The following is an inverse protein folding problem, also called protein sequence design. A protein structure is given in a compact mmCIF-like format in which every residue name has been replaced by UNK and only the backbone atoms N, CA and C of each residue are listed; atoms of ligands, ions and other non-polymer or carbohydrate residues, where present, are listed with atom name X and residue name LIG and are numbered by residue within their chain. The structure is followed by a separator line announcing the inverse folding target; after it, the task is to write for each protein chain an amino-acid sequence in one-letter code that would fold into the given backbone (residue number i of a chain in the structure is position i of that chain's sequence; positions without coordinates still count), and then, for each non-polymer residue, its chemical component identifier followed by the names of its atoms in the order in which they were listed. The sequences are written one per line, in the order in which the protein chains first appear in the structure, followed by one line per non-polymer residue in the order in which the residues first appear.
data_IF_459219523063
#
_entry.id   IF_459219523063
#
_cell.length_a   1.000
_cell.length_b   1.000
_cell.length_c   1.000
_cell.angle_alpha   90.00
_cell.angle_beta   90.00
_cell.angle_gamma   90.00
#
_symmetry.space_group_name_H-M   'P 1'
#
loop_
_entity.id
_entity.type
_entity.pdbx_description
1 polymer ?
#
# COMPACT_ATOMS: atom_id res chain seq x y z
N UNK A 1 -17.74 18.17 -21.74
CA UNK A 1 -17.41 17.54 -20.72
C UNK A 1 -17.10 16.29 -20.95
N UNK A 2 -15.77 15.74 -20.98
CA UNK A 2 -16.07 14.31 -21.23
C UNK A 2 -16.27 13.16 -20.01
N UNK A 3 -16.68 12.47 -20.55
CA UNK A 3 -17.45 11.54 -19.72
C UNK A 3 -17.02 10.61 -19.31
N UNK A 4 -16.64 10.57 -17.94
CA UNK A 4 -16.00 9.21 -17.27
C UNK A 4 -16.37 8.26 -17.52
N UNK A 5 -15.16 7.40 -18.10
CA UNK A 5 -15.11 5.92 -18.82
C UNK A 5 -15.47 4.91 -17.02
N UNK A 6 -16.47 4.14 -17.23
CA UNK A 6 -16.61 3.41 -15.87
C UNK A 6 -16.55 2.01 -16.19
N UNK A 7 -16.17 0.87 -15.38
CA UNK A 7 -16.58 -0.37 -16.10
C UNK A 7 -17.42 -1.23 -16.24
N UNK A 8 -18.45 -0.44 -16.44
CA UNK A 8 -19.83 -0.75 -17.15
C UNK A 8 -19.30 -0.71 -19.02
N UNK A 9 -19.01 0.93 -19.25
CA UNK A 9 -18.49 0.76 -20.40
C UNK A 9 -17.60 -0.07 -20.81
N UNK A 10 -16.58 -0.39 -19.98
CA UNK A 10 -15.79 -1.55 -20.91
C UNK A 10 -16.18 -2.73 -21.17
N UNK A 11 -17.20 -3.10 -19.78
CA UNK A 11 -17.68 -4.53 -20.04
C UNK A 11 -18.66 -4.38 -21.56
N UNK A 12 -19.87 -3.16 -21.46
CA UNK A 12 -20.33 -3.49 -22.89
C UNK A 12 -19.79 -2.95 -23.82
N UNK A 13 -18.25 -2.57 -24.03
CA UNK A 13 -17.80 -2.45 -25.28
C UNK A 13 -16.70 -4.06 -25.75
N UNK A 14 -16.58 -5.00 -24.80
CA UNK A 14 -16.11 -5.96 -25.11
C UNK A 14 -16.83 -7.25 -24.53
N UNK A 15 -18.41 -7.21 -24.61
CA UNK A 15 -19.25 -8.30 -24.18
C UNK A 15 -19.44 -9.01 -23.22
N UNK A 16 -18.52 -8.33 -22.23
CA UNK A 16 -18.46 -9.21 -21.28
C UNK A 16 -19.41 -8.51 -19.46
N UNK A 17 -19.72 -9.51 -18.52
CA UNK A 17 -19.91 -9.44 -17.45
C UNK A 17 -19.44 -7.90 -16.92
N UNK A 18 -19.96 -6.93 -16.00
CA UNK A 18 -19.37 -6.34 -15.45
C UNK A 18 -18.44 -7.02 -14.24
N UNK A 19 -18.63 -7.94 -13.31
CA UNK A 19 -18.03 -8.79 -12.67
C UNK A 19 -16.97 -9.11 -13.15
N UNK A 20 -16.46 -9.66 -14.38
CA UNK A 20 -15.38 -10.39 -15.38
C UNK A 20 -14.30 -9.16 -15.35
N UNK A 21 -15.00 -7.46 -15.90
CA UNK A 21 -14.04 -6.45 -16.11
C UNK A 21 -13.62 -6.29 -14.51
N UNK A 22 -14.00 -6.08 -13.51
CA UNK A 22 -13.98 -5.98 -12.23
C UNK A 22 -13.09 -6.87 -11.83
N UNK A 23 -13.03 -8.02 -11.99
CA UNK A 23 -11.94 -9.10 -11.47
C UNK A 23 -10.94 -8.88 -12.23
N UNK A 24 -10.68 -8.67 -13.60
CA UNK A 24 -9.48 -8.09 -14.33
C UNK A 24 -9.01 -7.18 -13.86
N UNK A 25 -9.26 -6.11 -13.46
CA UNK A 25 -8.97 -4.36 -13.19
C UNK A 25 -8.49 -4.80 -12.31
N UNK A 26 -9.00 -5.43 -10.85
CA UNK A 26 -8.87 -5.23 -9.39
C UNK A 26 -8.34 -6.66 -9.55
N UNK A 27 -7.72 -7.10 -10.09
CA UNK A 27 -6.83 -8.78 -10.23
C UNK A 27 -7.10 -9.57 -8.97
N UNK A 28 -8.83 -9.83 -8.70
CA UNK A 28 -9.50 -10.58 -8.20
C UNK A 28 -9.96 -11.76 -9.19
N UNK A 29 -10.17 -13.42 -8.33
CA UNK A 29 -10.58 -14.11 -8.69
C UNK A 29 -9.79 -14.89 -9.94
N UNK A 30 -10.28 -15.91 -10.59
CA UNK A 30 -9.27 -16.51 -11.62
C UNK A 30 -10.45 -16.32 -12.74
N UNK A 31 -9.37 -15.42 -13.70
CA UNK A 31 -9.71 -15.41 -14.95
C UNK A 31 -8.44 -15.95 -15.98
N UNK A 32 -8.64 -16.22 -17.11
CA UNK A 32 -7.73 -16.39 -18.11
C UNK A 32 -6.97 -15.66 -18.41
N UNK A 33 -5.53 -15.64 -18.71
CA UNK A 33 -4.11 -14.85 -18.31
C UNK A 33 -4.90 -13.45 -20.13
N UNK A 34 -4.75 -14.01 -21.09
CA UNK A 34 -5.33 -13.62 -22.15
C UNK A 34 -6.73 -12.74 -21.97
N UNK A 35 -7.50 -13.14 -21.20
CA UNK A 35 -8.81 -12.60 -21.37
C UNK A 35 -8.31 -11.07 -20.31
N UNK A 36 -8.20 -11.17 -19.31
CA UNK A 36 -7.38 -10.36 -18.01
C UNK A 36 -6.50 -9.11 -18.95
N UNK A 37 -5.50 -9.41 -20.22
CA UNK A 37 -4.97 -8.72 -21.04
C UNK A 37 -5.89 -8.23 -21.70
N UNK A 38 -6.79 -8.62 -22.63
CA UNK A 38 -7.42 -8.12 -23.00
C UNK A 38 -8.52 -6.79 -22.86
N UNK A 39 -9.20 -6.76 -21.32
CA UNK A 39 -9.70 -6.27 -20.53
C UNK A 39 -8.67 -4.79 -20.07
N UNK A 40 -7.78 -5.18 -20.14
CA UNK A 40 -7.00 -4.28 -19.43
C UNK A 40 -6.05 -3.40 -20.46
N UNK A 41 -6.16 -3.58 -22.05
CA UNK A 41 -6.10 -3.17 -23.29
C UNK A 41 -7.25 -2.66 -23.40
N UNK A 42 -8.30 -2.71 -23.07
CA UNK A 42 -9.56 -1.56 -23.42
C UNK A 42 -10.00 -0.80 -22.68
N UNK A 43 -9.86 -1.10 -21.52
CA UNK A 43 -9.35 -0.45 -20.05
C UNK A 43 -8.34 0.87 -20.55
N UNK A 44 -7.13 0.74 -21.37
CA UNK A 44 -6.47 1.46 -21.78
C UNK A 44 -6.80 2.52 -22.53
N UNK A 45 -7.39 1.95 -23.35
CA UNK A 45 -7.84 2.34 -24.47
C UNK A 45 -8.71 3.37 -24.56
N UNK A 46 -9.90 2.92 -23.62
CA UNK A 46 -11.40 3.54 -23.41
C UNK A 46 -10.46 4.80 -22.44
N UNK A 47 -9.37 5.39 -22.07
CA UNK A 47 -9.06 5.84 -20.69
C UNK A 47 -9.62 6.02 -19.69
N UNK A 48 -9.81 4.58 -19.31
CA UNK A 48 -10.50 4.60 -18.17
C UNK A 48 -9.46 4.73 -17.30
N UNK A 49 -9.89 5.57 -16.40
CA UNK A 49 -8.93 6.71 -15.45
C UNK A 49 -7.44 5.61 -14.59
N UNK A 50 -7.81 4.74 -13.99
CA UNK A 50 -6.84 3.82 -14.15
C UNK A 50 -5.45 3.35 -14.94
N UNK A 51 -6.13 3.45 -15.92
CA UNK A 51 -5.38 3.31 -16.99
C UNK A 51 -4.92 3.89 -17.90
N UNK A 52 -5.32 5.27 -18.06
CA UNK A 52 -5.11 6.45 -18.75
C UNK A 52 -4.02 6.58 -19.15
N UNK A 53 -2.84 6.78 -17.77
CA UNK A 53 -1.70 6.56 -18.06
C UNK A 53 -0.28 5.48 -18.33
N UNK A 54 -1.10 4.33 -18.91
CA UNK A 54 -0.56 3.45 -19.01
C UNK A 54 0.03 3.45 -20.63
N UNK A 55 1.33 3.43 -21.27
CA UNK A 55 1.41 3.60 -22.55
C UNK A 55 1.21 2.20 -23.28
N UNK A 56 1.24 0.92 -22.32
CA UNK A 56 1.28 -0.24 -22.31
C UNK A 56 0.55 -1.38 -23.29
N UNK A 57 0.05 -0.38 -23.97
CA UNK A 57 -1.34 -1.29 -25.06
C UNK A 57 -0.87 -0.83 -26.50
N UNK A 58 -0.50 0.08 -27.18
CA UNK A 58 -0.11 1.09 -28.02
C UNK A 58 0.67 -0.39 -28.93
N UNK A 59 0.42 -1.20 -29.80
CA UNK A 59 1.02 -1.32 -30.42
C UNK A 59 2.22 -0.63 -31.80
N UNK A 60 2.10 0.50 -31.75
CA UNK A 60 3.11 1.28 -31.85
C UNK A 60 3.98 1.55 -31.30
N UNK A 61 4.05 1.49 -30.09
CA UNK A 61 5.10 1.66 -29.00
C UNK A 61 6.50 0.28 -29.29
N UNK A 62 6.21 -0.49 -29.67
CA UNK A 62 7.08 -1.71 -30.31
C UNK A 62 7.88 -0.66 -31.52
N UNK A 63 8.23 0.19 -32.05
CA UNK A 63 9.08 0.60 -32.82
C UNK A 63 10.14 1.85 -32.60
N UNK A 64 10.34 2.26 -31.50
CA UNK A 64 11.11 3.47 -30.94
C UNK A 64 11.53 3.57 -29.63
N UNK A 65 11.45 2.80 -28.72
CA UNK A 65 12.39 2.15 -28.00
C UNK A 65 13.38 1.45 -28.00
N UNK A 66 14.33 2.29 -28.01
CA UNK A 66 15.85 1.90 -28.08
C UNK A 66 15.83 1.32 -26.53
N UNK A 67 16.49 -0.44 -26.86
CA UNK A 67 16.57 -1.32 -25.88
C UNK A 67 16.98 -0.55 -24.41
N UNK A 68 16.20 -0.50 -23.63
CA UNK A 68 17.11 0.23 -22.08
C UNK A 68 18.44 -0.33 -21.80
N UNK A 69 19.37 0.68 -21.69
CA UNK A 69 20.95 -0.23 -21.57
C UNK A 69 21.24 -0.06 -20.06
N UNK A 70 21.43 -0.71 -19.24
CA UNK A 70 21.59 -0.36 -18.04
C UNK A 70 22.99 0.09 -17.97
N UNK A 71 23.36 1.28 -17.46
CA UNK A 71 24.91 1.88 -17.21
C UNK A 71 25.81 0.72 -17.33
N UNK A 72 27.20 0.39 -18.46
CA UNK A 72 27.89 -0.40 -18.10
C UNK A 72 28.43 -1.35 -17.40
N UNK A 73 28.14 -2.65 -17.45
CA UNK A 73 28.89 -3.33 -16.21
C UNK A 73 28.02 -3.55 -14.90
N UNK A 74 26.81 -2.78 -15.05
CA UNK A 74 25.30 -2.56 -13.60
C UNK A 74 23.84 -3.52 -14.29
N UNK A 75 23.47 -5.13 -13.91
CA UNK A 75 23.09 -6.12 -14.80
C UNK A 75 21.82 -5.95 -13.95
N UNK A 76 21.95 -5.53 -12.41
CA UNK A 76 20.78 -5.53 -11.29
C UNK A 76 19.61 -4.76 -10.56
N UNK A 77 18.44 -4.71 -10.53
CA UNK A 77 18.10 -3.96 -9.84
C UNK A 77 18.16 -4.49 -8.18
N UNK A 78 18.37 -3.79 -7.10
CA UNK A 78 18.58 -5.03 -6.03
C UNK A 78 17.19 -4.48 -4.96
N UNK A 79 16.77 -5.44 -4.59
CA UNK A 79 15.04 -4.94 -3.11
C UNK A 79 16.36 -5.53 -1.99
N UNK A 80 15.42 -4.69 -1.41
CA UNK A 80 15.72 -4.32 0.16
C UNK A 80 14.80 -4.57 1.03
N UNK A 81 14.56 -5.55 1.85
CA UNK A 81 13.65 -5.66 2.81
C UNK A 81 14.12 -6.47 3.98
N UNK A 82 13.29 -5.80 5.76
CA UNK A 82 13.69 -6.03 6.37
C UNK A 82 12.79 -7.33 6.98
N UNK A 83 11.84 -7.72 6.22
CA UNK A 83 10.54 -8.81 6.58
C UNK A 83 10.72 -9.62 5.45
N UNK A 84 9.94 -11.13 5.60
CA UNK A 84 9.43 -11.67 4.75
C UNK A 84 8.28 -11.36 3.96
N UNK A 85 8.15 -11.30 2.46
CA UNK A 85 7.03 -10.63 1.27
C UNK A 85 5.98 -11.49 2.53
N UNK A 86 5.63 -12.03 2.35
CA UNK A 86 4.56 -13.40 3.02
C UNK A 86 3.36 -12.40 3.95
N UNK A 87 4.07 -11.22 5.15
CA UNK A 87 3.48 -10.52 5.58
C UNK A 87 2.68 -9.51 5.12
N UNK A 88 2.81 -9.04 3.81
CA UNK A 88 2.08 -8.50 3.59
C UNK A 88 1.72 -8.81 2.03
N UNK A 89 -0.11 -8.49 2.05
CA UNK A 89 -0.75 -9.15 0.00
C UNK A 89 -0.46 -8.32 -0.66
N UNK A 90 -0.72 -6.74 -0.42
CA UNK A 90 -0.27 -5.89 -1.56
C UNK A 90 1.07 -5.60 -2.42
N UNK A 91 2.11 -6.45 -1.41
CA UNK A 91 3.44 -6.71 -1.79
C UNK A 91 3.25 -7.38 -3.03
N UNK A 92 2.98 -8.78 -2.74
CA UNK A 92 3.16 -9.78 -3.65
C UNK A 92 2.82 -9.63 -4.77
N UNK A 93 1.71 -8.88 -4.96
CA UNK A 93 0.81 -8.51 -6.58
C UNK A 93 1.84 -7.17 -7.20
N UNK A 94 2.02 -6.32 -6.36
CA UNK A 94 2.85 -5.24 -6.45
C UNK A 94 4.77 -6.02 -7.04
N UNK A 95 4.90 -6.27 -6.34
CA UNK A 95 6.22 -6.98 -6.68
C UNK A 95 6.05 -7.87 -7.87
N UNK A 96 5.22 -9.40 -8.41
CA UNK A 96 4.68 -9.54 -9.83
C UNK A 96 4.95 -8.60 -10.52
N UNK A 97 3.97 -7.27 -10.52
CA UNK A 97 4.34 -6.29 -11.50
C UNK A 97 5.60 -5.96 -11.53
N UNK A 98 5.98 -5.12 -10.68
CA UNK A 98 7.47 -4.59 -11.07
C UNK A 98 8.53 -5.29 -11.87
N UNK A 99 8.18 -6.68 -11.06
CA UNK A 99 9.12 -7.62 -11.78
C UNK A 99 8.98 -8.09 -13.23
N UNK A 100 7.82 -7.85 -13.50
CA UNK A 100 7.03 -8.43 -14.87
C UNK A 100 8.23 -6.68 -15.80
N UNK A 101 7.36 -5.96 -15.31
CA UNK A 101 7.99 -4.44 -15.79
C UNK A 101 9.57 -4.09 -15.88
N UNK A 102 10.53 -4.72 -15.22
CA UNK A 102 12.16 -4.65 -15.18
C UNK A 102 12.66 -5.74 -15.87
N UNK A 103 11.52 -6.77 -16.08
CA UNK A 103 12.19 -8.39 -17.21
C UNK A 103 11.95 -7.06 -18.98
N UNK A 104 11.10 -6.89 -19.19
CA UNK A 104 10.54 -6.41 -20.25
C UNK A 104 11.97 -5.37 -21.02
N UNK A 105 12.80 -4.75 -19.58
CA UNK A 105 13.72 -3.63 -19.75
C UNK A 105 15.03 -4.75 -19.67
N UNK A 106 15.21 -5.46 -19.59
CA UNK A 106 16.27 -6.89 -19.63
C UNK A 106 17.05 -6.89 -18.78
N UNK A 107 16.45 -6.08 -17.48
CA UNK A 107 17.02 -6.35 -16.19
C UNK A 107 16.95 -7.39 -15.05
N UNK A 108 17.34 -7.79 -14.09
CA UNK A 108 17.46 -8.56 -13.43
C UNK A 108 16.55 -8.00 -12.30
N UNK A 109 16.08 -8.61 -10.96
CA UNK A 109 16.01 -8.15 -9.86
C UNK A 109 16.73 -9.69 -8.98
N UNK A 110 17.45 -8.94 -7.86
CA UNK A 110 17.93 -9.85 -6.66
C UNK A 110 17.59 -9.04 -5.56
N UNK A 111 16.72 -10.28 -4.35
CA UNK A 111 16.08 -9.71 -3.33
C UNK A 111 17.57 -10.11 -1.77
N UNK A 112 17.67 -9.14 -1.16
CA UNK A 112 18.23 -8.83 -0.34
C UNK A 112 17.86 -8.85 0.68
N UNK A 113 17.77 -9.59 2.08
CA UNK A 113 16.82 -9.35 3.73
C UNK A 113 18.25 -8.77 4.27
N UNK A 114 17.59 -7.61 4.56
CA UNK A 114 18.48 -6.72 6.09
C UNK A 114 17.93 -7.75 7.06
N UNK A 115 19.23 -8.08 7.80
CA UNK A 115 19.31 -9.14 9.02
C UNK A 115 19.25 -7.72 10.35
N UNK A 116 18.85 -8.05 11.68
CA UNK A 116 18.81 -7.40 12.76
C UNK A 116 20.01 -6.72 12.83
N UNK A 117 21.04 -7.42 12.66
CA UNK A 117 22.39 -6.96 12.81
C UNK A 117 22.84 -6.17 11.98
N UNK A 118 22.74 -6.26 11.24
CA UNK A 118 22.96 -4.97 9.53
C UNK A 118 22.23 -4.29 9.78
N UNK A 119 21.01 -4.49 10.36
CA UNK A 119 20.00 -3.00 10.85
C UNK A 119 20.39 -2.41 11.61
N UNK A 120 21.02 -1.98 12.70
CA UNK A 120 21.56 -2.03 14.13
C UNK A 120 23.04 -1.86 13.66
N UNK A 121 23.86 -2.46 13.20
CA UNK A 121 25.17 -1.84 12.65
C UNK A 121 25.37 -0.60 11.60
N UNK A 122 24.11 -0.85 11.09
CA UNK A 122 23.98 0.12 9.83
C UNK A 122 25.48 -0.46 8.37
N UNK A 123 24.73 -1.63 8.41
CA UNK A 123 25.64 -2.22 7.75
C UNK A 123 24.98 -2.79 5.86
N UNK A 124 24.89 -2.85 5.33
CA UNK A 124 24.58 -3.15 3.63
C UNK A 124 24.70 -4.93 4.18
N UNK A 125 23.58 -5.47 3.37
CA UNK A 125 23.49 -6.83 3.53
C UNK A 125 25.22 -7.53 2.90
N UNK A 126 25.15 -8.57 3.21
CA UNK A 126 26.57 -9.33 3.13
C UNK A 126 26.21 -9.87 1.48
N UNK A 127 24.81 -9.92 1.07
CA UNK A 127 24.96 -10.39 -0.54
C UNK A 127 24.71 -9.38 -1.05
N UNK A 128 24.59 -8.25 -0.75
CA UNK A 128 24.43 -7.19 -1.68
C UNK A 128 25.35 -6.73 -2.80
N UNK A 129 25.63 -6.91 -3.78
CA UNK A 129 26.96 -6.56 -5.00
C UNK A 129 26.92 -4.94 -5.53
N UNK A 130 27.10 -4.03 -4.51
CA UNK A 130 26.96 -2.55 -4.88
C UNK A 130 27.22 -2.26 -6.48
N UNK A 131 28.41 -3.41 -7.00
CA UNK A 131 29.56 -2.29 -8.39
C UNK A 131 28.28 -3.17 -9.60
N UNK A 132 27.55 -4.41 -9.14
CA UNK A 132 26.65 -4.77 -10.23
C UNK A 132 25.62 -4.24 -9.89
N UNK A 133 24.81 -3.68 -8.84
CA UNK A 133 23.68 -2.89 -8.37
C UNK A 133 23.57 -1.68 -9.26
N UNK A 134 22.29 -1.45 -10.21
CA UNK A 134 22.37 -0.17 -11.62
C UNK A 134 20.95 0.63 -10.44
N UNK A 135 20.32 -0.22 -9.35
CA UNK A 135 19.38 1.13 -8.43
C UNK A 135 18.58 -0.11 -7.09
N UNK A 136 18.39 0.50 -6.29
CA UNK A 136 17.47 -0.08 -5.43
C UNK A 136 16.31 -0.06 -5.06
N UNK A 137 15.45 -0.74 -4.78
CA UNK A 137 13.87 -0.88 -4.07
C UNK A 137 13.89 -0.95 -2.98
N UNK A 138 13.45 0.07 -1.76
CA UNK A 138 13.03 -0.88 -0.54
C UNK A 138 11.77 -1.02 0.02
N UNK A 139 11.58 -2.09 0.25
CA UNK A 139 10.36 -2.42 1.00
C UNK A 139 10.60 -2.11 1.88
N UNK A 140 9.40 -2.07 3.17
CA UNK A 140 9.95 -2.27 4.59
C UNK A 140 10.57 -1.86 5.38
N UNK A 141 11.36 -0.72 5.01
CA UNK A 141 12.72 0.08 5.28
C UNK A 141 12.35 0.81 6.41
N UNK A 142 11.75 0.68 7.78
CA UNK A 142 11.29 1.96 8.16
C UNK A 142 12.35 2.58 9.73
N UNK A 143 13.30 1.65 9.29
CA UNK A 143 14.39 2.56 10.19
C UNK A 143 14.94 3.77 9.41
N UNK A 144 14.95 4.57 10.14
CA UNK A 144 15.25 5.85 9.42
C UNK A 144 16.77 6.26 9.18
N UNK A 145 17.74 6.14 10.37
CA UNK A 145 19.39 6.08 10.57
C UNK A 145 19.77 5.24 9.47
N UNK A 146 18.97 4.14 8.96
CA UNK A 146 19.25 3.06 7.83
C UNK A 146 18.99 3.36 6.45
N UNK A 147 17.47 4.18 6.30
CA UNK A 147 17.11 4.65 4.88
C UNK A 147 18.18 5.70 4.73
N UNK A 148 18.58 6.83 5.71
CA UNK A 148 19.96 7.97 5.58
C UNK A 148 20.70 7.17 5.01
N UNK A 149 21.32 5.94 5.64
CA UNK A 149 22.78 5.36 5.05
C UNK A 149 22.84 4.98 3.65
N UNK A 150 21.60 4.18 3.61
CA UNK A 150 20.97 3.90 2.00
C UNK A 150 21.45 4.80 0.98
N UNK A 151 20.67 6.37 1.25
CA UNK A 151 20.85 7.43 0.53
C UNK A 151 21.92 8.14 0.26
N UNK A 152 23.21 7.83 1.01
CA UNK A 152 24.33 8.06 0.82
C UNK A 152 24.92 7.29 0.17
N UNK A 153 24.80 6.50 -0.68
CA UNK A 153 25.70 5.38 -1.19
C UNK A 153 25.76 5.75 -2.88
N UNK A 154 24.97 7.56 -3.01
CA UNK A 154 24.88 7.30 -4.67
C UNK A 154 24.22 6.36 -5.90
N UNK A 155 23.59 5.67 -5.08
CA UNK A 155 23.08 4.87 -6.07
C UNK A 155 21.41 5.57 -6.22
N UNK A 156 20.50 5.14 -7.50
CA UNK A 156 19.38 5.31 -8.11
C UNK A 156 18.81 4.38 -7.00
N UNK A 157 17.65 5.33 -5.80
CA UNK A 157 17.16 4.85 -4.78
C UNK A 157 15.22 5.24 -4.64
N UNK A 158 13.93 3.69 -4.39
CA UNK A 158 12.97 4.05 -4.63
C UNK A 158 12.73 3.78 -3.03
N UNK A 159 11.77 4.25 -2.30
CA UNK A 159 11.37 3.67 -1.06
C UNK A 159 9.82 3.29 -1.92
N UNK A 160 9.21 2.00 -1.15
CA UNK A 160 7.72 1.96 -1.22
C UNK A 160 7.24 1.84 0.11
N UNK A 161 6.86 2.83 0.74
CA UNK A 161 6.66 3.43 1.84
C UNK A 161 7.91 3.75 2.64
N UNK A 162 8.03 3.87 3.56
CA UNK A 162 9.40 4.99 4.19
C UNK A 162 8.86 4.61 5.80
N UNK A 163 10.64 5.22 6.47
CA UNK A 163 10.32 5.45 7.69
C UNK A 163 9.38 6.91 7.68
N UNK A 164 8.65 7.12 9.20
CA UNK A 164 8.18 8.53 9.70
C UNK A 164 8.81 9.15 9.58
N UNK A 165 8.53 10.05 8.44
CA UNK A 165 9.55 11.62 8.42
C UNK A 165 8.89 12.95 9.40
N UNK A 166 7.98 12.48 9.83
CA UNK A 166 7.41 14.22 10.65
C UNK A 166 8.71 14.69 11.59
N UNK A 167 8.83 15.52 11.34
CA UNK A 167 10.08 16.22 11.67
C UNK A 167 11.62 16.26 11.46
N UNK A 168 11.54 14.92 10.48
CA UNK A 168 13.10 14.67 10.23
C UNK A 168 13.79 15.37 8.83
N UNK A 169 14.88 15.31 8.88
CA UNK A 169 15.05 15.99 6.99
C UNK A 169 14.44 15.00 6.37
N UNK A 170 14.32 15.41 4.81
CA UNK A 170 13.70 14.61 3.73
C UNK A 170 14.63 13.57 3.03
N UNK A 171 14.46 12.30 3.16
CA UNK A 171 15.60 11.31 2.52
C UNK A 171 15.66 11.73 0.86
N UNK A 172 16.93 11.74 0.71
CA UNK A 172 17.37 11.96 -0.65
C UNK A 172 17.39 10.52 -1.77
N UNK A 173 15.83 10.54 -1.85
CA UNK A 173 15.36 9.01 -2.45
C UNK A 173 14.03 9.74 -2.65
N UNK A 174 13.72 8.69 -4.56
CA UNK A 174 12.23 8.61 -4.61
C UNK A 174 11.40 7.68 -3.63
N UNK A 175 10.36 8.39 -3.76
CA UNK A 175 9.10 7.83 -2.64
C UNK A 175 7.70 7.30 -3.15
N UNK A 176 7.26 6.34 -3.43
CA UNK A 176 6.18 5.95 -3.57
C UNK A 176 5.34 5.56 -2.38
N UNK A 177 4.01 5.74 -2.04
CA UNK A 177 3.30 5.66 -1.60
C UNK A 177 1.85 5.07 -2.18
N UNK A 178 0.71 4.31 -0.99
CA UNK A 178 -0.71 4.43 -1.50
C UNK A 178 -1.31 5.77 -0.83
N UNK A 179 -2.10 6.40 -1.35
CA UNK A 179 -3.41 7.29 -0.69
C UNK A 179 -3.56 6.99 0.51
N UNK A 180 -3.20 7.53 1.85
CA UNK A 180 -3.32 6.93 2.52
C UNK A 180 -4.40 7.88 3.35
N UNK A 181 -5.09 8.84 2.81
CA UNK A 181 -5.84 9.92 3.66
C UNK A 181 -7.25 10.10 3.42
N UNK A 182 -7.72 9.99 1.82
CA UNK A 182 -9.04 10.67 1.40
C UNK A 182 -9.97 9.48 1.79
N UNK A 183 -9.87 7.95 1.80
CA UNK A 183 -10.40 7.03 1.90
C UNK A 183 -10.75 6.69 3.52
N UNK A 184 -9.63 7.21 4.65
CA UNK A 184 -9.92 6.84 5.79
C UNK A 184 -10.72 8.15 6.30
N UNK A 185 -10.88 9.31 5.83
CA UNK A 185 -11.74 10.19 5.57
C UNK A 185 -13.03 10.06 5.30
N UNK A 186 -13.07 9.08 4.28
CA UNK A 186 -14.31 8.82 4.01
C UNK A 186 -15.40 7.66 5.00
N UNK A 187 -14.14 6.87 5.33
CA UNK A 187 -14.46 5.47 6.26
C UNK A 187 -14.97 6.26 7.86
N UNK A 188 -14.40 7.27 8.74
CA UNK A 188 -14.85 8.20 9.36
C UNK A 188 -16.15 8.93 8.93
N UNK A 189 -16.49 9.80 7.71
CA UNK A 189 -17.50 9.94 7.23
C UNK A 189 -18.66 9.19 6.93
N UNK A 190 -18.21 8.21 6.37
CA UNK A 190 -19.28 6.84 6.78
C UNK A 190 -19.74 6.62 7.70
N UNK A 191 -19.19 6.24 9.17
CA UNK A 191 -18.89 5.85 10.11
C UNK A 191 -20.20 7.33 11.38
N UNK A 192 -19.74 7.95 10.88
CA UNK A 192 -20.68 9.40 11.27
C UNK A 192 -21.97 9.32 11.04
N UNK A 193 -22.03 9.29 9.56
CA UNK A 193 -23.52 9.50 8.85
C UNK A 193 -24.60 8.52 9.35
N UNK A 194 -23.84 6.95 9.81
CA UNK A 194 -24.68 5.87 10.27
C UNK A 194 -24.60 5.80 11.48
N UNK A 195 -24.12 7.32 12.63
CA UNK A 195 -24.52 7.19 13.72
C UNK A 195 -23.65 7.03 15.06
N UNK A 196 -22.56 6.84 14.45
CA UNK A 196 -21.39 6.47 15.18
C UNK A 196 -20.52 7.70 15.64
N UNK A 197 -20.67 8.01 17.04
CA UNK A 197 -19.74 9.15 17.34
C UNK A 197 -18.29 9.04 18.37
N UNK A 198 -18.18 8.08 19.00
CA UNK A 198 -17.14 7.82 19.78
C UNK A 198 -16.11 6.59 18.44
N UNK A 199 -15.15 7.23 17.55
CA UNK A 199 -14.41 6.42 16.65
C UNK A 199 -13.21 6.79 17.32
N UNK A 200 -12.48 6.02 17.39
CA UNK A 200 -11.10 5.55 17.66
C UNK A 200 -9.88 4.47 16.72
N UNK A 201 -8.62 5.17 16.57
CA UNK A 201 -7.72 4.68 15.96
C UNK A 201 -6.94 3.31 16.79
N UNK A 202 -6.78 2.25 15.44
CA UNK A 202 -5.97 1.14 15.77
C UNK A 202 -4.75 1.11 15.34
N UNK A 203 -3.56 0.99 15.91
CA UNK A 203 -2.23 1.15 15.35
C UNK A 203 -0.99 1.84 15.80
N UNK A 204 0.38 1.67 15.67
CA UNK A 204 1.47 2.16 15.81
C UNK A 204 1.54 3.20 14.59
N UNK A 205 1.21 4.53 15.14
CA UNK A 205 1.47 5.78 13.69
C UNK A 205 2.78 5.87 13.95
N UNK A 206 4.05 5.30 14.36
CA UNK A 206 5.44 5.81 14.35
C UNK A 206 5.98 4.04 14.06
N UNK A 207 5.05 3.51 13.26
CA UNK A 207 5.73 2.60 12.15
C UNK A 207 6.33 2.62 10.90
N UNK A 208 5.51 3.55 9.92
CA UNK A 208 5.98 3.91 9.10
C UNK A 208 5.30 5.02 8.62
N UNK A 209 5.86 5.70 7.33
CA UNK A 209 4.84 6.69 7.06
C UNK A 209 3.33 6.49 6.72
N UNK A 210 3.24 5.49 6.44
CA UNK A 210 1.90 5.35 5.89
C UNK A 210 0.95 5.04 7.18
N UNK A 211 1.04 4.65 8.33
CA UNK A 211 0.61 4.51 8.86
C UNK A 211 0.53 5.83 10.00
N UNK A 212 1.49 6.99 9.80
CA UNK A 212 1.32 7.86 10.30
C UNK A 212 0.40 8.70 9.41
N UNK A 213 0.17 8.86 8.12
CA UNK A 213 -0.40 9.42 7.38
C UNK A 213 -1.85 8.98 7.34
N UNK A 214 -2.49 7.88 7.66
CA UNK A 214 -3.59 7.13 8.04
C UNK A 214 -3.84 7.92 9.53
N UNK A 215 -3.38 7.65 10.36
CA UNK A 215 -3.23 8.37 11.57
C UNK A 215 -3.83 9.88 11.87
N UNK A 216 -3.36 10.65 11.34
CA UNK A 216 -2.89 11.89 10.52
C UNK A 216 -4.42 12.04 10.04
N UNK A 217 -4.89 11.42 8.74
CA UNK A 217 -6.02 11.66 8.63
C UNK A 217 -7.41 11.06 9.13
N UNK A 218 -7.01 10.21 9.85
CA UNK A 218 -8.44 10.03 11.27
C UNK A 218 -8.30 10.72 11.60
N UNK A 219 -7.15 11.65 12.63
CA UNK A 219 -7.78 12.51 13.33
C UNK A 219 -8.18 14.13 12.93
N UNK A 220 -7.82 14.38 11.49
CA UNK A 220 -8.16 15.73 11.06
C UNK A 220 -10.00 15.60 10.92
N UNK A 221 -10.47 13.76 10.14
CA UNK A 221 -11.75 13.41 9.84
C UNK A 221 -12.25 13.65 11.36
N UNK A 222 -12.10 13.39 12.25
CA UNK A 222 -12.49 12.91 13.65
C UNK A 222 -12.77 14.67 14.40
N UNK A 223 -11.98 15.49 13.88
CA UNK A 223 -12.04 17.37 14.54
C UNK A 223 -12.80 17.47 13.71
N UNK A 224 -12.95 17.14 12.05
CA UNK A 224 -13.72 18.01 11.39
C UNK A 224 -15.45 17.81 11.63
N UNK A 225 -15.64 16.97 12.57
CA UNK A 225 -17.24 16.58 12.88
C UNK A 225 -17.37 16.67 14.48
N UNK A 226 -16.32 17.46 15.02
CA UNK A 226 -15.86 17.63 16.39
C UNK A 226 -16.28 16.67 17.21
N UNK A 227 -15.26 15.24 17.00
CA UNK A 227 -15.88 14.19 17.91
C UNK A 227 -14.49 13.84 18.44
N UNK A 228 -14.32 14.92 19.47
CA UNK A 228 -13.21 14.91 20.49
C UNK A 228 -12.86 13.71 20.98
N UNK A 229 -14.25 13.38 21.82
CA UNK A 229 -14.45 12.71 22.84
C UNK A 229 -13.92 11.27 22.28
N UNK A 230 -13.71 11.17 21.24
CA UNK A 230 -12.91 9.44 20.48
C UNK A 230 -11.47 9.64 20.42
N UNK A 231 -10.88 10.57 21.00
CA UNK A 231 -9.41 10.58 21.05
C UNK A 231 -8.51 9.42 21.70
N UNK A 232 -9.07 8.63 22.04
CA UNK A 232 -8.59 7.64 23.47
C UNK A 232 -7.66 6.84 21.74
N UNK A 233 -6.57 7.43 21.60
CA UNK A 233 -6.20 6.11 20.48
C UNK A 233 -5.80 5.16 21.36
N UNK A 234 -5.88 3.97 20.30
CA UNK A 234 -5.92 2.43 20.84
C UNK A 234 -3.85 2.85 20.36
N UNK A 235 -3.24 4.37 20.45
CA UNK A 235 -1.72 4.14 19.72
C UNK A 235 -0.67 3.07 20.69
N UNK A 236 -0.60 2.01 19.90
CA UNK A 236 0.16 0.98 19.99
C UNK A 236 1.33 1.36 20.65
N UNK A 237 2.17 0.83 21.20
CA UNK A 237 3.71 1.37 21.88
C UNK A 237 4.33 0.83 21.25
N UNK A 238 5.13 2.10 20.40
CA UNK A 238 6.16 1.40 19.15
C UNK A 238 7.01 0.46 19.62
N UNK A 239 7.30 -0.13 18.96
CA UNK A 239 8.12 -1.62 19.10
C UNK A 239 7.62 -2.78 19.51
N UNK A 240 6.84 -2.91 19.34
CA UNK A 240 5.97 -4.28 20.66
C UNK A 240 5.90 -5.31 19.65
N UNK A 241 6.82 -6.50 19.90
CA UNK A 241 6.75 -7.79 19.02
C UNK A 241 5.92 -8.43 18.86
N UNK A 242 4.89 -8.07 20.07
CA UNK A 242 3.73 -8.82 20.45
C UNK A 242 2.32 -8.01 20.52
N UNK A 243 2.20 -7.86 18.64
CA UNK A 243 0.38 -6.66 18.49
C UNK A 243 -0.86 -7.32 19.42
N UNK A 244 -1.22 -8.58 19.30
CA UNK A 244 -2.61 -8.85 19.76
C UNK A 244 -2.38 -8.80 21.03
N UNK A 245 -1.61 -9.25 21.95
CA UNK A 245 -1.75 -9.12 23.52
C UNK A 245 -1.60 -7.99 24.17
N UNK A 246 -0.72 -6.95 23.58
CA UNK A 246 -1.16 -5.18 23.52
C UNK A 246 -2.22 -4.52 22.87
N UNK A 247 -2.80 -5.08 22.43
CA UNK A 247 -4.21 -4.37 21.38
C UNK A 247 -5.55 -4.81 22.67
N UNK A 248 -5.28 -6.03 23.31
CA UNK A 248 -6.34 -6.51 24.37
C UNK A 248 -6.24 -5.65 25.71
N UNK A 249 -4.82 -5.89 25.90
CA UNK A 249 -4.34 -4.85 27.39
C UNK A 249 -4.59 -3.88 27.18
N UNK A 250 -4.80 -2.90 25.98
CA UNK A 250 -5.36 -1.08 25.60
C UNK A 250 -6.60 -1.30 25.71
N UNK A 251 -6.99 -2.56 24.83
CA UNK A 251 -8.75 -1.88 24.57
C UNK A 251 -9.76 -2.36 26.02
N UNK A 252 -9.09 -3.19 26.97
CA UNK A 252 -9.80 -3.08 28.40
C UNK A 252 -9.80 -2.52 29.15
N UNK A 253 -8.76 -1.35 28.71
CA UNK A 253 -8.66 -0.22 29.82
C UNK A 253 -9.17 0.92 29.58
N UNK A 254 -10.10 0.99 28.24
CA UNK A 254 -11.04 2.27 27.71
C UNK A 254 -12.41 1.67 28.92
N UNK A 255 -12.24 3.38 29.21
CA UNK A 255 -13.55 3.65 30.45
C UNK A 255 -14.65 3.58 29.87
N UNK A 256 -14.71 4.07 28.30
CA UNK A 256 -16.41 4.03 27.74
C UNK A 256 -15.30 3.26 26.27
N UNK A 257 -16.34 2.37 25.80
CA UNK A 257 -15.62 1.43 24.38
C UNK A 257 -16.07 2.70 23.41
N UNK A 258 -15.49 2.50 22.46
CA UNK A 258 -15.46 3.13 21.28
C UNK A 258 -16.69 2.57 20.22
N UNK A 259 -17.37 3.15 19.49
CA UNK A 259 -18.69 2.96 18.58
C UNK A 259 -18.09 2.13 17.37
N UNK A 260 -16.63 2.74 16.75
CA UNK A 260 -16.29 2.16 15.78
C UNK A 260 -14.32 2.23 16.05
N UNK A 261 -14.04 1.84 15.22
CA UNK A 261 -12.80 1.95 14.87
C UNK A 261 -12.25 1.86 13.59
N UNK A 262 -10.68 2.67 13.56
CA UNK A 262 -10.52 2.45 11.92
C UNK A 262 -8.79 2.42 12.44
N UNK A 263 -8.73 0.98 11.59
CA UNK A 263 -7.62 0.85 12.00
C UNK A 263 -6.29 1.06 11.16
N UNK A 264 -4.78 0.82 11.17
CA UNK A 264 -3.69 1.46 10.49
C UNK A 264 -3.32 0.36 9.27
N UNK A 265 -3.94 -0.70 9.35
CA UNK A 265 -3.81 -2.41 8.40
C UNK A 265 -5.13 -3.30 8.85
N UNK A 266 -5.24 -4.62 8.23
CA UNK A 266 -6.32 -5.59 8.20
C UNK A 266 -6.01 -6.17 9.22
N UNK A 267 -4.03 -6.69 9.38
CA UNK A 267 -3.83 -7.74 10.29
C UNK A 267 -4.29 -6.85 11.54
N UNK A 268 -4.18 -5.28 12.58
CA UNK A 268 -4.42 -4.83 12.76
C UNK A 268 -6.25 -4.80 13.10
N UNK A 269 -6.65 -4.86 12.47
CA UNK A 269 -8.50 -4.94 12.14
C UNK A 269 -8.81 -6.20 12.40
N UNK A 270 -7.88 -7.43 12.08
CA UNK A 270 -8.42 -8.83 12.54
C UNK A 270 -7.99 -9.09 14.05
N UNK A 271 -7.20 -8.54 14.27
CA UNK A 271 -6.57 -9.24 15.81
C UNK A 271 -7.46 -8.13 16.81
N UNK A 272 -7.84 -7.22 16.02
CA UNK A 272 -9.16 -6.11 17.07
C UNK A 272 -10.04 -7.05 17.23
N UNK A 273 -10.71 -7.25 16.00
CA UNK A 273 -11.74 -8.51 16.22
C UNK A 273 -12.12 -8.90 17.52
N UNK A 274 -10.85 -10.13 16.89
CA UNK A 274 -10.80 -11.17 17.99
C UNK A 274 -10.61 -10.71 19.29
N UNK A 275 -9.88 -9.40 19.77
CA UNK A 275 -9.69 -9.20 21.30
C UNK A 275 -10.91 -8.15 21.71
N UNK A 276 -12.03 -7.71 20.42
CA UNK A 276 -13.50 -6.73 21.23
C UNK A 276 -14.14 -8.96 21.22
N UNK A 277 -13.88 -9.62 20.57
CA UNK A 277 -14.96 -10.88 21.02
C UNK A 277 -14.49 -11.22 22.29
N UNK A 278 -13.15 -11.56 22.67
CA UNK A 278 -12.33 -11.82 23.83
C UNK A 278 -13.04 -11.15 24.93
N UNK A 279 -13.69 -9.98 24.86
CA UNK A 279 -14.09 -8.88 25.50
C UNK A 279 -15.59 -8.63 25.98
N UNK A 280 -16.22 -9.46 25.11
CA UNK A 280 -17.76 -10.08 25.14
C UNK A 280 -18.21 -9.05 23.82
N UNK A 281 -17.31 -8.16 23.11
CA UNK A 281 -17.84 -7.23 22.33
C UNK A 281 -18.51 -7.94 20.48
N UNK A 282 -19.49 -7.56 19.97
CA UNK A 282 -19.95 -8.45 18.99
C UNK A 282 -19.40 -7.30 17.35
N UNK A 283 -18.89 -7.66 16.65
CA UNK A 283 -18.75 -6.74 15.02
C UNK A 283 -19.46 -7.56 14.17
N UNK A 284 -20.83 -6.74 13.52
CA UNK A 284 -20.45 -4.99 13.54
C UNK A 284 -22.04 -4.23 14.69
N UNK A 285 -22.61 -5.65 15.33
CA UNK A 285 -23.37 -4.94 16.41
C UNK A 285 -23.26 -4.28 17.17
N UNK A 286 -22.24 -4.13 18.05
CA UNK A 286 -21.53 -3.45 19.19
C UNK A 286 -20.82 -2.34 18.64
N UNK A 287 -19.69 -3.04 17.47
CA UNK A 287 -18.33 -2.02 17.47
C UNK A 287 -17.77 -2.38 15.87
N UNK A 288 -18.22 -1.01 15.11
CA UNK A 288 -17.59 -1.00 13.99
C UNK A 288 -16.18 -1.46 14.12
N UNK A 289 -15.20 -1.99 12.78
CA UNK A 289 -13.63 -1.66 12.50
C UNK A 289 -14.01 -1.91 11.00
N UNK A 290 -12.94 -1.00 10.66
CA UNK A 290 -12.29 -0.93 9.03
C UNK A 290 -11.04 -0.85 9.28
N UNK A 291 -10.13 -1.88 8.28
CA UNK A 291 -9.13 -1.95 7.93
C UNK A 291 -8.41 -0.99 6.76
N UNK A 292 -6.91 -1.52 6.76
CA UNK A 292 -6.77 -1.15 5.17
C UNK A 292 -6.26 -2.09 4.19
N UNK A 293 -5.70 -1.84 3.38
CA UNK A 293 -4.87 -2.81 2.51
C UNK A 293 -5.67 -4.04 1.29
N UNK A 294 -6.81 -4.37 1.95
CA UNK A 294 -7.82 -5.31 1.80
C UNK A 294 -7.08 -6.31 1.12
N UNK A 295 -6.56 -6.78 1.97
CA UNK A 295 -5.90 -8.21 1.70
C UNK A 295 -7.09 -9.65 1.62
N UNK A 296 -6.42 -10.43 1.49
CA UNK A 296 -6.96 -11.68 0.80
C UNK A 296 -7.94 -12.05 1.98
N UNK A 297 -7.41 -12.06 3.14
CA UNK A 297 -7.63 -12.18 4.81
C UNK A 297 -8.91 -11.75 5.16
N UNK A 298 -8.99 -11.02 5.06
CA UNK A 298 -10.04 -9.37 4.73
C UNK A 298 -11.54 -10.35 4.47
N UNK A 299 -11.37 -10.41 3.14
CA UNK A 299 -12.56 -10.67 2.33
C UNK A 299 -13.36 -12.21 2.64
N UNK A 300 -12.19 -13.15 3.64
CA UNK A 300 -12.92 -14.66 4.32
C UNK A 300 -12.59 -14.58 5.81
N UNK A 301 -12.74 -13.24 6.81
CA UNK A 301 -12.52 -13.22 8.13
C UNK A 301 -14.25 -13.45 8.15
N UNK A 302 -14.79 -13.92 9.29
CA UNK A 302 -15.74 -13.23 10.15
C UNK A 302 -15.74 -12.64 10.94
N UNK A 303 -16.78 -11.42 11.31
CA UNK A 303 -17.27 -10.65 9.46
C UNK A 303 -16.30 -10.46 8.72
N UNK A 304 -16.75 -10.41 7.70
CA UNK A 304 -16.03 -9.27 6.19
C UNK A 304 -15.60 -8.06 6.62
N UNK A 305 -14.70 -7.84 6.58
CA UNK A 305 -14.07 -6.40 6.87
C UNK A 305 -13.96 -6.04 5.75
N UNK A 306 -14.87 -4.64 5.82
CA UNK A 306 -14.40 -3.24 5.38
C UNK A 306 -13.35 -3.27 5.57
N UNK A 307 -12.98 -2.52 4.00
CA UNK A 307 -11.26 -2.37 4.03
C UNK A 307 -10.83 -1.37 3.14
N UNK A 308 -10.08 -0.72 3.06
CA UNK A 308 -9.69 0.16 2.01
C UNK A 308 -8.27 -0.47 0.72
N UNK A 309 -8.55 -0.48 -0.24
CA UNK A 309 -7.97 -1.53 -1.09
C UNK A 309 -6.80 -0.58 -1.66
N UNK A 310 -5.78 -1.34 -1.73
CA UNK A 310 -4.95 -1.09 -2.33
C UNK A 310 -4.61 -1.58 -3.76
N UNK A 311 -3.72 -0.39 -4.98
CA UNK A 311 -3.57 -1.07 -6.69
C UNK A 311 -2.43 -1.94 -6.52
N UNK A 312 -2.18 -2.61 -6.16
CA UNK A 312 -1.05 -3.45 -6.18
C UNK A 312 0.02 -3.09 -7.96
N UNK A 313 -1.31 -4.18 -8.40
CA UNK A 313 -0.68 -3.67 -10.12
C UNK A 313 -0.53 -2.36 -10.34
N UNK A 314 -1.00 -1.23 -9.79
CA UNK A 314 -0.53 -0.31 -10.63
C UNK A 314 0.50 0.81 -9.83
N UNK A 315 0.62 0.10 -8.27
CA UNK A 315 1.77 0.77 -7.95
C UNK A 315 3.52 -0.16 -7.90
N UNK A 316 3.08 -1.17 -8.56
CA UNK A 316 4.22 -2.17 -9.27
C UNK A 316 4.68 -1.15 -10.58
N UNK A 317 3.65 -0.81 -11.19
CA UNK A 317 4.16 -0.26 -12.68
C UNK A 317 4.87 1.12 -12.38
N UNK A 318 4.24 1.75 -11.40
CA UNK A 318 4.34 3.22 -11.12
C UNK A 318 5.85 3.00 -10.46
N UNK A 319 6.38 2.06 -9.30
CA UNK A 319 7.89 1.76 -9.02
C UNK A 319 8.86 1.37 -9.86
N UNK A 320 8.69 0.68 -11.03
CA UNK A 320 9.33 0.51 -12.00
C UNK A 320 9.50 1.99 -12.75
N UNK A 321 8.61 2.39 -13.37
CA UNK A 321 9.14 3.70 -13.66
C UNK A 321 9.40 4.67 -13.01
N UNK A 322 9.12 4.64 -11.84
CA UNK A 322 10.23 5.88 -10.65
C UNK A 322 11.72 5.44 -11.16
N UNK A 323 11.77 4.12 -10.59
CA UNK A 323 13.30 3.66 -10.60
C UNK A 323 13.96 3.92 -11.72
N UNK A 324 13.77 3.55 -12.91
CA UNK A 324 14.11 3.43 -14.39
C UNK A 324 14.56 4.42 -14.66
N UNK A 325 13.34 5.65 -14.17
CA UNK A 325 13.96 6.89 -14.68
C UNK A 325 14.84 7.43 -13.97
N UNK A 326 15.12 7.36 -12.66
CA UNK A 326 15.71 7.76 -11.51
C UNK A 326 17.41 7.33 -12.27
N UNK A 327 17.53 6.02 -12.66
CA UNK A 327 18.53 5.31 -13.16
C UNK A 327 19.05 6.36 -14.53
N UNK A 328 17.97 6.34 -15.57
CA UNK A 328 18.45 7.19 -16.47
C UNK A 328 18.83 8.97 -16.09
N UNK A 329 18.21 9.32 -15.47
CA UNK A 329 18.05 10.88 -15.25
C UNK A 329 18.67 10.82 -13.86
N UNK A 330 19.76 10.27 -13.55
CA UNK A 330 19.85 10.82 -11.44
C UNK A 330 19.85 11.97 -11.36
N UNK A 331 20.13 12.90 -11.97
CA UNK A 331 20.15 14.46 -11.69
C UNK A 331 18.82 15.30 -11.46
N UNK A 332 17.57 14.19 -11.77
CA UNK A 332 15.94 14.76 -11.64
C UNK A 332 16.24 15.09 -10.04
N UNK A 333 15.26 16.00 -9.74
CA UNK A 333 14.76 16.07 -8.05
C UNK A 333 13.77 14.92 -7.80
N UNK A 334 14.20 14.65 -6.49
CA UNK A 334 13.26 13.30 -5.79
C UNK A 334 12.02 13.54 -6.12
N UNK A 335 11.10 12.78 -6.35
CA UNK A 335 9.89 12.48 -6.47
C UNK A 335 8.71 11.81 -5.44
N UNK A 336 7.68 12.44 -4.71
CA UNK A 336 6.94 11.71 -4.01
C UNK A 336 5.64 11.40 -4.81
N UNK A 337 5.22 9.93 -5.41
CA UNK A 337 4.12 9.92 -5.91
C UNK A 337 3.49 8.69 -4.65
N UNK A 338 2.18 9.12 -4.80
CA UNK A 338 0.59 8.58 -4.41
C UNK A 338 0.42 7.99 -5.49
N UNK A 339 -0.08 6.29 -5.43
CA UNK A 339 -1.48 5.79 -6.01
C UNK A 339 -2.91 5.52 -5.38
N UNK A 340 -3.85 6.14 -6.18
CA UNK A 340 -5.08 5.80 -5.37
C UNK A 340 -5.60 4.69 -4.73
N UNK A 341 -6.55 4.92 -3.89
CA UNK A 341 -6.63 3.52 -3.05
C UNK A 341 -8.39 3.41 -2.91
N UNK A 342 -9.28 2.55 -2.59
CA UNK A 342 -10.60 2.84 -2.48
C UNK A 342 -11.15 1.87 -1.60
N UNK A 343 -12.65 2.56 -0.73
CA UNK A 343 -13.47 2.15 0.46
C UNK A 343 -13.72 0.99 0.03
N UNK A 344 -13.97 -0.23 0.53
CA UNK A 344 -14.64 -1.71 -0.13
C UNK A 344 -15.41 -1.37 1.63
N UNK A 345 -16.71 -1.22 1.40
CA UNK A 345 -17.43 -2.05 2.36
C UNK A 345 -18.23 -3.08 2.58
N UNK A 346 -18.31 -3.52 3.77
CA UNK A 346 -18.51 -5.21 4.12
C UNK A 346 -18.97 -4.80 5.43
N UNK A 347 -19.16 -6.53 6.28
CA UNK A 347 -19.97 -6.51 7.16
C UNK A 347 -19.65 -6.00 8.19
N UNK A 348 -18.12 -5.95 8.46
CA UNK A 348 -17.88 -5.27 9.91
C UNK A 348 -18.07 -4.00 10.26
N UNK A 349 -18.66 -3.02 9.30
CA UNK A 349 -19.57 -2.05 9.38
C UNK A 349 -20.58 -2.18 9.13
N UNK A 350 -21.36 -3.20 8.78
CA UNK A 350 -22.99 -3.22 8.93
C UNK A 350 -23.36 -2.73 7.24
N UNK A 351 -22.72 -3.35 6.31
CA UNK A 351 -23.01 -3.56 4.82
C UNK A 351 -22.98 -5.00 3.77
#
# INVERSE_FOLDING_TARGET
MATKVTIQDIANELQLSRNTVSKAINNTGVLADATREKILRKAAEMGYKQFAYLPLFQEDAAKAAEPFILPSGKREIAMLTTQFLSSSHFSSTMLDRFQSEINHLHSGMTIHRISPIELKEKKLPSSLNIQRTAGIICFEVFDYDYAQMLCDLDLPLLFVDSPVMNMRPPLKADRLYMENRIEIQNAVTHMVQRGKKRISFAGDKNHCQSFFERYMAYRDAVEHFGLTEGLSTCAMPSGQQNYPVSLYETIRRFKTMPDAFVCANDFVAMDLVKALDELGYSVPDDIWVCGFDDSQEASYFAPRLTSIHIHGQIMGYTAANLLMTRIEEPSLNYRTVYTETNLILRESTGD
#
